data_IF_099456650673
#
_entry.id   IF_099456650673
#
_cell.length_a   1.000
_cell.length_b   1.000
_cell.length_c   1.000
_cell.angle_alpha   90.00
_cell.angle_beta   90.00
_cell.angle_gamma   90.00
#
_symmetry.space_group_name_H-M   'P 1'
#
loop_
_entity.id
_entity.type
_entity.pdbx_description
1 polymer ?
#
# COMPACT_ATOMS: atom_id res chain seq x y z
N UNK A 1 10.67 75.36 -6.36
CA UNK A 1 10.45 73.77 -5.72
C UNK A 1 11.54 74.28 -4.49
N UNK A 2 11.21 73.79 -3.52
CA UNK A 2 11.97 74.06 -2.02
C UNK A 2 12.56 72.46 -2.04
N UNK A 3 13.96 72.81 -1.19
CA UNK A 3 14.54 71.53 -0.99
C UNK A 3 13.85 70.61 0.08
N UNK A 4 13.34 71.24 1.21
CA UNK A 4 12.40 70.84 1.73
C UNK A 4 11.16 70.31 1.73
N UNK A 5 10.78 70.92 0.64
CA UNK A 5 9.54 69.91 -0.39
C UNK A 5 9.84 68.60 -0.92
N UNK A 6 11.16 68.29 -1.55
CA UNK A 6 11.95 67.38 -2.40
C UNK A 6 12.04 66.32 -1.66
N UNK A 7 12.92 66.78 -0.28
CA UNK A 7 13.05 65.72 0.89
C UNK A 7 11.90 65.45 1.91
N UNK A 8 11.04 65.36 1.71
CA UNK A 8 9.21 65.27 2.73
C UNK A 8 8.61 64.28 0.88
N UNK A 9 9.09 64.41 -0.31
CA UNK A 9 8.46 63.90 -1.24
C UNK A 9 9.23 62.22 -0.80
N UNK A 10 10.68 62.70 -0.53
CA UNK A 10 11.53 61.70 -1.07
C UNK A 10 11.16 60.59 0.65
N UNK A 11 11.36 60.87 1.60
CA UNK A 11 10.73 60.50 2.75
C UNK A 11 9.56 59.31 2.55
N UNK A 12 7.98 60.06 2.06
CA UNK A 12 7.24 59.74 1.51
C UNK A 12 7.38 58.42 0.47
N UNK A 13 8.35 58.88 -0.33
CA UNK A 13 8.38 57.62 -1.21
C UNK A 13 8.88 56.49 -0.25
N UNK A 14 9.88 56.35 0.48
CA UNK A 14 10.62 55.68 1.31
C UNK A 14 9.93 55.27 2.00
N UNK A 15 8.36 55.60 2.96
CA UNK A 15 7.82 54.79 4.25
C UNK A 15 6.97 53.95 2.88
N UNK A 16 6.41 54.44 1.80
CA UNK A 16 5.95 53.42 0.79
C UNK A 16 6.31 52.28 0.09
N UNK A 17 7.42 52.36 0.12
CA UNK A 17 8.68 51.05 -0.58
C UNK A 17 8.82 50.59 0.92
N UNK A 18 8.73 50.69 2.41
CA UNK A 18 9.11 50.15 3.37
C UNK A 18 7.91 49.25 3.33
N UNK A 19 7.21 50.33 3.46
CA UNK A 19 5.51 49.23 3.96
C UNK A 19 4.74 48.22 2.60
N UNK A 20 5.15 48.60 1.18
CA UNK A 20 5.33 47.85 0.28
C UNK A 20 6.07 46.12 0.54
N UNK A 21 7.59 46.82 0.64
CA UNK A 21 8.16 45.09 0.98
C UNK A 21 8.00 44.60 2.52
N UNK A 22 7.25 45.21 3.44
CA UNK A 22 6.80 44.77 4.87
C UNK A 22 5.96 43.84 4.36
N UNK A 23 4.81 44.87 3.70
CA UNK A 23 3.24 43.86 3.03
C UNK A 23 3.93 42.43 2.51
N UNK A 24 4.73 42.54 1.41
CA UNK A 24 5.15 41.23 0.51
C UNK A 24 6.13 40.28 1.69
N UNK A 25 6.66 40.67 2.19
CA UNK A 25 7.47 39.94 2.97
C UNK A 25 6.76 38.79 4.08
N UNK A 26 5.37 39.59 4.37
CA UNK A 26 4.54 38.92 5.25
C UNK A 26 3.86 37.38 4.46
N UNK A 27 3.18 38.06 3.39
CA UNK A 27 2.41 37.43 2.24
C UNK A 27 3.97 35.94 1.74
N UNK A 28 4.81 36.33 1.42
CA UNK A 28 5.78 35.36 1.30
C UNK A 28 6.01 34.57 2.20
N UNK A 29 6.21 34.70 3.83
CA UNK A 29 6.53 33.86 4.91
C UNK A 29 5.32 33.07 5.20
N UNK A 30 4.23 33.78 4.62
CA UNK A 30 2.87 32.79 5.24
C UNK A 30 2.37 31.86 4.03
N UNK A 31 3.13 32.04 2.63
CA UNK A 31 2.67 31.17 1.33
C UNK A 31 4.39 30.13 1.96
N UNK A 32 5.23 30.08 2.24
CA UNK A 32 6.55 29.32 2.25
C UNK A 32 5.51 28.52 3.56
N UNK A 33 5.26 29.17 4.88
CA UNK A 33 4.84 28.29 5.90
C UNK A 33 4.01 27.17 5.52
N UNK A 34 3.06 28.06 4.93
CA UNK A 34 1.70 27.01 4.21
C UNK A 34 2.49 25.99 3.05
N UNK A 35 3.43 26.33 2.45
CA UNK A 35 3.75 25.31 1.43
C UNK A 35 5.34 23.79 2.46
N UNK A 36 5.83 24.69 3.29
CA UNK A 36 6.32 23.61 4.17
C UNK A 36 5.15 23.09 5.26
N UNK A 37 4.44 23.86 6.10
CA UNK A 37 3.19 22.55 6.54
C UNK A 37 2.16 21.64 5.14
N UNK A 38 2.19 22.06 4.53
CA UNK A 38 1.59 20.95 3.56
C UNK A 38 2.49 20.14 2.72
N UNK A 39 4.11 19.83 2.96
CA UNK A 39 4.80 18.81 2.89
C UNK A 39 4.39 17.95 3.30
N UNK A 40 3.92 16.81 2.96
CA UNK A 40 3.06 15.29 3.46
C UNK A 40 4.57 14.91 4.25
N UNK A 41 4.12 14.62 5.72
CA UNK A 41 4.78 13.75 6.81
C UNK A 41 4.93 12.81 5.37
N UNK A 42 6.25 12.59 5.24
CA UNK A 42 6.60 11.29 3.95
C UNK A 42 6.30 10.19 4.21
N UNK A 43 5.92 9.88 5.77
CA UNK A 43 5.09 8.56 6.05
C UNK A 43 4.34 8.73 7.41
N UNK A 44 3.08 8.28 6.87
CA UNK A 44 1.85 8.54 8.05
C UNK A 44 2.02 7.17 8.69
N UNK A 45 1.56 7.03 9.94
CA UNK A 45 0.98 6.00 10.82
C UNK A 45 -0.27 6.00 10.84
N UNK A 46 -1.06 4.80 10.58
CA UNK A 46 -1.97 4.78 10.67
C UNK A 46 -2.86 3.25 12.00
N UNK A 47 -3.64 3.67 12.25
CA UNK A 47 -3.92 2.38 13.34
C UNK A 47 -5.40 1.63 12.74
N UNK A 48 -5.39 0.29 12.53
CA UNK A 48 -6.39 -0.23 11.84
C UNK A 48 -7.42 -1.03 13.01
N UNK A 49 -8.66 -1.03 13.00
CA UNK A 49 -9.27 -1.86 14.00
C UNK A 49 -10.84 -2.16 12.92
N UNK A 50 -10.69 -3.41 12.27
CA UNK A 50 -12.34 -3.66 11.48
C UNK A 50 -13.43 -3.87 12.37
N UNK A 51 -13.13 -4.11 13.86
CA UNK A 51 -14.51 -4.60 14.84
C UNK A 51 -14.68 -2.95 15.24
N UNK A 52 -14.17 -2.47 15.43
CA UNK A 52 -14.12 -0.82 16.73
C UNK A 52 -14.01 0.33 15.83
N UNK A 53 -13.24 0.27 15.00
CA UNK A 53 -13.06 1.58 13.51
C UNK A 53 -14.22 2.22 13.34
N UNK A 54 -13.66 3.23 12.90
CA UNK A 54 -14.34 4.21 11.97
C UNK A 54 -13.94 5.35 10.96
N UNK A 55 -14.08 4.95 9.08
CA UNK A 55 -13.66 5.67 8.61
C UNK A 55 -13.73 6.77 8.11
N UNK A 56 -14.46 7.70 9.30
CA UNK A 56 -14.41 9.14 9.56
C UNK A 56 -13.37 9.02 10.42
N UNK A 57 -12.62 8.66 11.18
CA UNK A 57 -11.63 8.70 12.01
C UNK A 57 -10.09 9.08 11.15
N UNK A 58 -9.27 9.97 11.67
CA UNK A 58 -8.05 10.06 10.87
C UNK A 58 -6.65 8.82 11.10
N UNK A 59 -7.43 7.84 11.53
CA UNK A 59 -6.76 6.75 11.78
C UNK A 59 -5.34 6.81 12.50
N UNK A 60 -4.44 8.16 12.86
CA UNK A 60 -3.71 8.66 13.93
C UNK A 60 -3.44 8.34 15.14
N UNK A 61 -4.36 7.30 16.14
CA UNK A 61 -4.32 7.54 17.25
C UNK A 61 -4.95 6.28 17.38
N UNK A 62 -4.26 5.39 18.69
CA UNK A 62 -4.81 3.94 18.46
C UNK A 62 -6.33 3.63 19.02
N UNK A 63 -6.81 5.03 19.41
CA UNK A 63 -8.41 5.49 20.11
C UNK A 63 -9.47 6.07 19.71
N UNK A 64 -8.49 5.88 18.14
CA UNK A 64 -9.65 6.02 17.03
C UNK A 64 -8.94 5.85 15.64
N UNK A 65 -9.14 4.54 15.91
CA UNK A 65 -8.46 3.48 14.62
C UNK A 65 -9.50 4.03 13.29
N UNK A 66 -8.71 3.93 12.23
CA UNK A 66 -10.02 3.58 11.00
C UNK A 66 -10.84 1.83 10.68
N UNK A 67 -11.46 1.90 10.01
CA UNK A 67 -12.09 0.64 9.72
C UNK A 67 -11.82 -0.20 9.09
N UNK A 68 -11.30 0.44 7.37
CA UNK A 68 -10.90 -0.24 6.80
C UNK A 68 -9.53 0.15 5.93
N UNK A 69 -9.42 -0.79 5.37
CA UNK A 69 -7.84 -1.08 4.60
C UNK A 69 -8.12 0.33 3.59
N UNK A 70 -8.82 0.29 2.54
CA UNK A 70 -9.39 1.28 1.25
C UNK A 70 -9.33 2.43 2.04
N UNK A 71 -9.75 3.06 3.13
CA UNK A 71 -9.36 4.36 3.90
C UNK A 71 -8.18 4.63 4.15
N UNK A 72 -7.53 3.49 4.57
CA UNK A 72 -5.95 3.84 5.28
C UNK A 72 -5.13 3.88 3.76
N UNK A 73 -5.43 3.14 2.99
CA UNK A 73 -4.28 3.59 1.55
C UNK A 73 -4.81 4.50 0.69
N UNK A 74 -6.32 5.10 0.80
CA UNK A 74 -6.70 6.31 0.35
C UNK A 74 -5.73 7.62 1.22
N UNK A 75 -5.75 7.66 2.59
CA UNK A 75 -5.03 8.35 3.47
C UNK A 75 -3.29 8.46 2.98
N UNK A 76 -2.81 7.15 3.00
CA UNK A 76 -1.69 6.94 2.78
C UNK A 76 -1.45 7.97 1.23
N UNK A 77 -2.08 7.50 0.07
CA UNK A 77 -2.10 8.11 -1.05
C UNK A 77 -0.64 8.35 -1.94
N UNK A 78 -0.95 8.56 -3.39
CA UNK A 78 0.48 8.27 -4.37
C UNK A 78 2.06 8.98 -3.86
N UNK A 79 2.63 8.58 -4.29
CA UNK A 79 4.14 8.58 -4.02
C UNK A 79 4.32 8.71 -2.65
N UNK A 80 3.59 8.09 -1.63
CA UNK A 80 4.32 8.26 0.16
C UNK A 80 4.52 6.71 1.00
N UNK A 81 5.07 6.80 1.69
CA UNK A 81 5.36 5.81 2.77
C UNK A 81 3.96 5.87 3.86
N UNK A 82 3.49 4.97 4.00
CA UNK A 82 2.38 4.36 4.84
C UNK A 82 3.21 2.81 5.85
N UNK A 83 2.71 3.19 7.28
CA UNK A 83 2.45 2.08 8.66
C UNK A 83 1.29 1.96 8.33
N UNK A 84 0.92 0.92 8.36
CA UNK A 84 -0.31 0.50 9.05
C UNK A 84 -0.63 -0.29 10.19
N UNK A 85 -0.69 -0.45 11.10
CA UNK A 85 -0.99 -1.17 12.66
C UNK A 85 -2.17 -1.73 12.95
N UNK A 86 -2.42 -2.87 12.72
CA UNK A 86 -3.66 -3.52 12.79
C UNK A 86 -3.67 -4.02 14.47
N UNK A 87 -4.93 -3.66 14.70
CA UNK A 87 -5.74 -3.42 16.17
C UNK A 87 -5.89 -4.47 16.65
N UNK A 88 -6.85 -5.61 15.86
CA UNK A 88 -7.73 -6.58 15.49
C UNK A 88 -7.42 -7.11 14.17
N UNK A 89 -7.19 -8.54 14.53
CA UNK A 89 -7.57 -9.47 12.89
C UNK A 89 -7.97 -8.38 11.85
N UNK A 90 -7.95 -8.98 10.69
CA UNK A 90 -8.33 -8.30 9.38
C UNK A 90 -8.57 -9.28 8.16
N UNK A 91 -9.95 -9.38 8.07
CA UNK A 91 -10.32 -9.83 6.66
C UNK A 91 -10.61 -8.57 5.83
N UNK A 92 -9.82 -9.40 4.71
CA UNK A 92 -10.44 -8.45 3.29
C UNK A 92 -11.80 -8.81 2.58
N UNK A 93 -12.79 -7.99 3.09
CA UNK A 93 -13.55 -8.01 2.53
C UNK A 93 -14.02 -7.66 1.12
N UNK A 94 -13.19 -6.88 0.45
CA UNK A 94 -12.79 -6.99 -1.01
C UNK A 94 -11.93 -7.55 -1.74
N UNK A 95 -12.57 -8.39 -2.84
CA UNK A 95 -11.76 -8.73 -3.93
C UNK A 95 -10.34 -7.83 -4.36
N UNK A 96 -10.73 -6.88 -4.52
CA UNK A 96 -9.33 -5.68 -4.67
C UNK A 96 -9.38 -4.55 -3.95
N UNK A 97 -8.24 -4.19 -3.18
CA UNK A 97 -7.92 -3.18 -2.37
C UNK A 97 -7.13 -2.14 -3.38
N UNK A 98 -7.85 -1.07 -4.08
CA UNK A 98 -6.44 -0.57 -4.65
C UNK A 98 -5.65 0.39 -4.29
N UNK A 99 -4.55 -0.03 -4.51
CA UNK A 99 -3.59 0.70 -3.96
C UNK A 99 -2.93 2.09 -4.71
N UNK A 100 -2.48 2.75 -3.70
CA UNK A 100 -1.19 3.93 -4.59
C UNK A 100 -0.25 4.36 -5.25
N UNK A 101 -0.14 4.93 -6.42
CA UNK A 101 0.74 5.15 -7.25
C UNK A 101 1.93 4.87 -6.11
N UNK A 102 3.01 4.15 -6.55
CA UNK A 102 4.23 4.26 -6.20
C UNK A 102 4.39 4.38 -4.58
N UNK A 103 3.71 3.75 -4.10
CA UNK A 103 3.61 3.94 -2.91
C UNK A 103 4.16 2.65 -1.57
N UNK A 104 5.07 3.32 -0.52
CA UNK A 104 6.10 1.95 0.07
C UNK A 104 4.95 1.89 1.54
N UNK A 105 4.30 0.63 1.26
CA UNK A 105 3.38 0.37 2.71
C UNK A 105 3.86 -0.43 3.46
N UNK A 106 4.03 -0.09 4.89
CA UNK A 106 4.68 -1.52 6.12
C UNK A 106 2.92 -1.99 6.59
N UNK A 107 2.31 -3.08 6.51
CA UNK A 107 1.41 -3.85 7.74
C UNK A 107 2.11 -4.35 8.89
N UNK A 108 1.70 -3.94 10.03
CA UNK A 108 2.13 -4.99 11.16
C UNK A 108 1.12 -5.34 12.21
N UNK A 109 1.28 -6.14 13.17
CA UNK A 109 0.86 -6.06 13.86
C UNK A 109 0.57 -5.13 15.11
N UNK A 110 -0.79 -4.55 16.13
CA UNK A 110 0.12 -4.09 17.22
C UNK A 110 -0.83 -4.62 18.54
N UNK A 111 -0.31 -4.16 19.28
CA UNK A 111 -0.66 -5.30 20.63
C UNK A 111 -0.79 -6.47 20.87
N UNK A 112 -0.07 -7.84 19.97
CA UNK A 112 -0.15 -8.95 19.92
C UNK A 112 -0.23 -9.31 18.58
N UNK A 113 -0.07 -10.72 18.09
CA UNK A 113 0.08 -11.12 16.81
C UNK A 113 -1.20 -11.05 16.23
N UNK A 114 -1.65 -10.60 15.03
CA UNK A 114 -2.66 -10.21 14.13
C UNK A 114 -3.23 -10.96 12.87
N UNK A 115 -4.39 -11.58 12.30
CA UNK A 115 -4.11 -12.06 11.88
C UNK A 115 -4.75 -11.20 10.35
N UNK A 116 -4.13 -11.37 9.53
CA UNK A 116 -4.40 -11.05 7.69
C UNK A 116 -5.13 -12.03 7.08
N UNK A 117 -6.59 -12.21 6.75
CA UNK A 117 -7.59 -12.88 5.89
C UNK A 117 -7.15 -12.65 4.64
N UNK A 118 -7.25 -13.17 3.68
CA UNK A 118 -7.15 -12.62 2.18
C UNK A 118 -8.67 -12.71 1.67
N UNK A 119 -9.57 -13.62 1.78
CA UNK A 119 -10.92 -13.97 1.57
C UNK A 119 -10.90 -14.63 0.29
N UNK A 120 -12.20 -15.19 -0.05
CA UNK A 120 -12.35 -15.81 -0.80
C UNK A 120 -13.82 -14.96 -1.60
N UNK A 121 -13.85 -14.54 -2.53
CA UNK A 121 -14.78 -13.75 -2.86
C UNK A 121 -15.40 -13.74 -4.47
N UNK A 122 -16.67 -14.43 -4.16
CA UNK A 122 -18.07 -14.83 -5.68
C UNK A 122 -17.64 -13.71 -6.41
N UNK A 123 -17.74 -13.67 -7.52
CA UNK A 123 -17.94 -12.79 -8.60
C UNK A 123 -19.26 -13.21 -9.45
N UNK A 124 -19.89 -11.69 -9.32
CA UNK A 124 -21.72 -12.08 -10.35
C UNK A 124 -21.27 -12.69 -11.75
N UNK A 125 -21.79 -13.55 -12.06
CA UNK A 125 -21.93 -14.36 -13.24
C UNK A 125 -22.08 -12.92 -14.38
N UNK A 126 -22.36 -11.96 -14.35
CA UNK A 126 -22.69 -11.01 -15.23
C UNK A 126 -21.37 -9.78 -15.58
N UNK A 127 -20.58 -10.25 -14.72
CA UNK A 127 -19.03 -9.77 -14.99
C UNK A 127 -18.16 -9.85 -16.53
N UNK A 128 -17.64 -8.25 -16.66
CA UNK A 128 -16.46 -8.86 -17.61
C UNK A 128 -15.71 -10.11 -17.31
N UNK A 129 -15.29 -10.29 -16.35
CA UNK A 129 -14.32 -11.36 -16.15
C UNK A 129 -14.53 -12.89 -16.17
N UNK A 130 -13.76 -13.77 -16.32
CA UNK A 130 -14.37 -15.10 -17.29
C UNK A 130 -14.22 -16.34 -16.15
N UNK A 131 -14.51 -15.85 -14.98
CA UNK A 131 -13.69 -17.13 -13.41
C UNK A 131 -15.07 -16.58 -12.27
N UNK A 132 -14.77 -17.34 -11.75
CA UNK A 132 -16.57 -17.23 -10.19
C UNK A 132 -15.49 -16.85 -9.60
N UNK A 133 -14.43 -16.68 -9.12
CA UNK A 133 -13.69 -16.88 -7.58
C UNK A 133 -12.71 -15.97 -7.58
N UNK A 134 -12.24 -15.37 -6.98
CA UNK A 134 -11.30 -14.28 -6.64
C UNK A 134 -10.69 -14.25 -5.20
N UNK A 135 -9.56 -14.60 -4.97
CA UNK A 135 -9.03 -14.48 -3.69
C UNK A 135 -8.39 -12.60 -3.72
N UNK A 136 -8.96 -12.06 -2.23
CA UNK A 136 -8.82 -10.74 -2.28
C UNK A 136 -7.30 -10.58 -1.67
N UNK A 137 -6.99 -9.16 -2.04
CA UNK A 137 -5.91 -8.64 -2.47
C UNK A 137 -5.42 -7.46 -2.20
N UNK A 138 -4.33 -6.73 -2.26
CA UNK A 138 -3.83 -5.26 -2.92
C UNK A 138 -3.84 -5.35 -4.01
N UNK A 139 -4.19 -4.67 -5.09
CA UNK A 139 -4.32 -4.65 -6.46
C UNK A 139 -4.00 -3.08 -6.93
N UNK A 140 -2.50 -3.41 -7.80
CA UNK A 140 -1.84 -2.32 -8.44
C UNK A 140 -2.33 -2.19 -9.69
N UNK A 141 -3.59 -1.39 -9.97
CA UNK A 141 -4.50 -0.96 -11.27
C UNK A 141 -3.56 -0.05 -12.01
N UNK A 142 -2.35 0.69 -11.17
CA UNK A 142 -2.08 1.43 -12.37
C UNK A 142 -0.36 1.55 -12.01
N UNK A 143 0.03 2.62 -12.82
CA UNK A 143 2.05 2.45 -13.05
C UNK A 143 2.46 2.50 -12.27
N UNK A 144 3.57 2.32 -12.30
CA UNK A 144 4.93 3.18 -11.29
C UNK A 144 5.39 1.72 -10.65
N UNK A 145 5.50 2.01 -8.99
CA UNK A 145 6.23 1.07 -8.25
C UNK A 145 5.19 0.68 -6.74
N UNK A 146 5.73 -0.35 -6.57
CA UNK A 146 4.59 -0.93 -5.72
C UNK A 146 5.46 -1.48 -4.25
N UNK A 147 5.57 -1.15 -3.20
CA UNK A 147 5.94 -2.15 -1.79
C UNK A 147 5.23 -2.64 -1.24
N UNK A 148 4.85 -3.49 -0.39
CA UNK A 148 4.54 -4.19 0.73
C UNK A 148 5.79 -4.55 1.58
N UNK A 149 5.26 -4.49 2.69
CA UNK A 149 6.19 -5.11 4.07
C UNK A 149 5.45 -5.53 4.90
N UNK A 150 4.97 -6.67 5.26
CA UNK A 150 4.50 -7.52 6.06
C UNK A 150 5.28 -7.48 7.35
N UNK A 151 5.02 -7.19 8.89
CA UNK A 151 5.44 -7.47 9.70
C UNK A 151 4.80 -8.06 11.11
N UNK A 152 5.34 -9.21 11.46
CA UNK A 152 5.31 -10.39 12.90
C UNK A 152 3.38 -10.11 12.80
N UNK A 153 2.76 -11.07 11.72
CA UNK A 153 1.42 -11.24 11.02
C UNK A 153 1.32 -12.65 10.78
N UNK A 154 0.09 -12.70 10.94
CA UNK A 154 0.04 -14.34 10.00
C UNK A 154 -0.88 -13.96 9.26
N UNK A 155 -0.44 -14.50 7.92
CA UNK A 155 -1.16 -14.34 6.54
C UNK A 155 -2.12 -15.49 6.82
N UNK A 156 -3.48 -15.24 6.71
CA UNK A 156 -3.97 -16.73 6.07
C UNK A 156 -5.12 -16.78 4.51
N UNK A 157 -4.75 -17.78 3.71
CA UNK A 157 -4.96 -18.43 2.66
C UNK A 157 -6.53 -18.89 2.74
N UNK A 158 -7.16 -18.18 1.93
CA UNK A 158 -8.94 -19.74 1.75
C UNK A 158 -8.13 -20.69 1.54
N UNK A 159 -9.48 -21.72 1.49
CA UNK A 159 -9.38 -22.90 0.84
C UNK A 159 -9.76 -22.23 -1.04
N UNK A 160 -9.62 -23.11 -1.64
CA UNK A 160 -10.30 -23.02 -3.22
C UNK A 160 -11.31 -23.44 -2.84
N UNK A 161 -11.97 -22.67 -3.85
CA UNK A 161 -13.88 -22.47 -4.27
C UNK A 161 -14.15 -24.18 -4.35
N UNK A 162 -15.18 -25.09 -4.05
CA UNK A 162 -15.88 -26.50 -4.27
C UNK A 162 -16.10 -26.68 -5.93
N UNK A 163 -16.71 -25.66 -6.29
CA UNK A 163 -17.12 -25.04 -7.56
C UNK A 163 -16.58 -23.91 -8.12
N UNK A 164 -17.19 -24.08 -9.31
CA UNK A 164 -16.24 -22.41 -10.08
C UNK A 164 -14.96 -22.60 -10.65
N UNK A 165 -14.54 -21.82 -10.97
CA UNK A 165 -13.40 -21.46 -11.50
C UNK A 165 -12.69 -20.43 -10.84
N UNK A 166 -11.63 -20.33 -10.39
CA UNK A 166 -10.65 -19.71 -9.51
C UNK A 166 -10.28 -18.49 -10.88
N UNK A 167 -9.92 -17.32 -10.67
CA UNK A 167 -9.45 -16.62 -10.98
C UNK A 167 -7.88 -16.31 -11.38
N UNK A 168 -7.32 -15.98 -12.72
CA UNK A 168 -6.16 -15.84 -12.71
C UNK A 168 -4.66 -15.77 -11.42
N UNK A 169 -3.95 -16.77 -11.41
CA UNK A 169 -3.31 -16.36 -10.35
C UNK A 169 -2.29 -14.56 -9.94
N UNK A 170 -2.67 -14.20 -10.94
CA UNK A 170 -2.51 -12.59 -11.34
C UNK A 170 -3.07 -11.83 -10.53
N UNK A 171 -4.90 -12.01 -10.31
CA UNK A 171 -5.63 -11.58 -9.45
C UNK A 171 -6.18 -12.35 -8.37
N UNK A 172 -5.97 -13.39 -8.00
CA UNK A 172 -5.97 -14.23 -7.17
C UNK A 172 -4.82 -13.97 -6.32
N UNK A 173 -4.14 -12.71 -5.35
CA UNK A 173 -3.05 -13.04 -4.91
C UNK A 173 -3.28 -11.61 -3.25
N UNK A 174 -1.94 -11.89 -2.87
CA UNK A 174 -1.77 -11.11 -1.50
C UNK A 174 -1.73 -9.50 -2.23
N UNK A 175 -0.68 -9.64 -3.21
CA UNK A 175 -0.74 -7.90 -4.28
C UNK A 175 -0.64 -8.92 -5.35
N UNK A 176 -1.89 -8.15 -6.26
CA UNK A 176 -2.16 -8.51 -7.58
C UNK A 176 -1.88 -6.86 -8.46
N UNK A 177 -1.56 -7.46 -10.09
CA UNK A 177 -1.58 -6.49 -10.78
C UNK A 177 -2.10 -6.72 -12.00
N UNK A 178 -2.54 -5.39 -12.35
CA UNK A 178 -2.98 -5.12 -13.98
C UNK A 178 -2.14 -5.34 -14.99
N UNK A 179 -2.39 -6.43 -15.76
CA UNK A 179 -1.34 -6.52 -16.89
C UNK A 179 -1.62 -5.42 -18.18
N UNK A 180 -2.14 -4.63 -18.31
CA UNK A 180 -2.34 -3.14 -19.06
C UNK A 180 -1.44 -1.89 -18.36
N UNK A 181 -1.73 -1.95 -17.12
CA UNK A 181 -1.54 -0.76 -16.60
C UNK A 181 -1.25 -0.67 -15.28
N UNK A 182 -0.28 -2.36 -14.68
CA UNK A 182 -0.14 -2.02 -13.68
C UNK A 182 1.70 -1.50 -13.43
N UNK A 183 1.86 -1.82 -12.24
CA UNK A 183 3.24 -0.98 -11.90
C UNK A 183 4.87 -1.77 -12.51
N UNK A 184 5.55 -1.01 -13.26
CA UNK A 184 6.60 -1.45 -13.84
C UNK A 184 7.49 -2.63 -12.74
N UNK A 185 7.54 -2.51 -11.26
CA UNK A 185 7.76 -3.34 -9.95
C UNK A 185 7.17 -3.17 -9.34
N UNK A 186 7.10 -4.52 -8.44
CA UNK A 186 6.64 -4.88 -7.13
C UNK A 186 7.20 -5.37 -6.11
N UNK A 187 7.39 -5.17 -5.29
CA UNK A 187 8.38 -5.83 -4.29
C UNK A 187 6.95 -6.18 -2.60
N UNK A 188 7.80 -7.55 -2.37
CA UNK A 188 7.04 -7.76 -1.19
C UNK A 188 8.24 -8.30 -0.06
N UNK A 189 7.81 -7.80 1.08
CA UNK A 189 8.85 -8.23 2.07
C UNK A 189 7.97 -8.76 3.04
N UNK A 190 8.57 -10.46 3.51
CA UNK A 190 7.51 -10.85 5.16
C UNK A 190 8.85 -11.51 5.64
N UNK A 191 8.69 -10.46 6.67
CA UNK A 191 9.47 -10.25 8.11
C UNK A 191 8.93 -10.85 9.49
N UNK A 192 9.05 -12.03 9.77
CA UNK A 192 8.52 -12.38 11.23
C UNK A 192 7.19 -12.99 11.10
N UNK A 193 6.46 -13.24 9.62
CA UNK A 193 5.39 -13.91 9.64
C UNK A 193 4.99 -15.04 10.25
N UNK A 194 3.43 -15.81 9.68
CA UNK A 194 3.25 -16.98 9.55
C UNK A 194 2.73 -17.29 8.99
N UNK A 195 2.82 -18.00 7.60
CA UNK A 195 2.34 -17.90 6.04
C UNK A 195 1.18 -19.38 6.44
N UNK A 196 -0.06 -18.98 6.69
CA UNK A 196 -1.24 -20.36 6.96
C UNK A 196 -2.02 -20.51 5.48
N UNK A 197 -1.62 -21.69 4.69
CA UNK A 197 -2.04 -22.35 3.61
C UNK A 197 -2.39 -23.39 3.69
N UNK A 198 -3.83 -23.64 3.24
CA UNK A 198 -4.80 -25.15 3.56
C UNK A 198 -3.81 -25.80 2.25
N UNK A 199 -3.99 -27.01 2.22
CA UNK A 199 -3.30 -27.75 1.07
C UNK A 199 -4.00 -27.97 -0.24
N UNK A 200 -5.69 -27.21 0.17
CA UNK A 200 -6.32 -26.86 -0.97
C UNK A 200 -6.77 -25.18 -1.42
N UNK A 201 -4.81 -24.35 -0.34
CA UNK A 201 -5.32 -23.02 -0.67
C UNK A 201 -5.28 -22.62 -1.89
N UNK A 202 -5.87 -21.40 -2.08
CA UNK A 202 -6.37 -20.84 -3.10
C UNK A 202 -5.16 -19.39 -3.30
N UNK A 203 -4.86 -19.09 -4.19
CA UNK A 203 -4.25 -17.42 -4.69
C UNK A 203 -2.55 -17.62 -4.25
N UNK A 204 -1.62 -16.57 -4.60
CA UNK A 204 -0.56 -16.46 -4.26
C UNK A 204 -0.10 -14.97 -3.58
N UNK A 205 1.11 -14.78 -2.87
CA UNK A 205 1.82 -14.04 -2.13
C UNK A 205 1.81 -12.74 -3.32
N UNK A 206 2.49 -13.10 -4.45
CA UNK A 206 2.42 -11.65 -6.08
C UNK A 206 2.40 -12.01 -6.77
N UNK A 207 0.95 -11.75 -7.49
CA UNK A 207 0.65 -11.78 -9.05
C UNK A 207 1.45 -10.99 -9.79
N UNK A 208 2.60 -10.80 -10.13
CA UNK A 208 3.36 -10.44 -10.94
C UNK A 208 4.09 -11.74 -12.14
N UNK A 209 3.40 -12.08 -12.55
CA UNK A 209 3.84 -13.03 -14.13
C UNK A 209 4.55 -12.29 -14.82
N UNK A 210 3.90 -11.18 -15.11
CA UNK A 210 4.63 -9.86 -16.14
C UNK A 210 5.88 -9.12 -15.97
N UNK A 211 5.67 -8.82 -14.95
CA UNK A 211 6.72 -7.36 -14.67
C UNK A 211 7.82 -7.66 -13.71
N UNK A 212 8.49 -6.95 -13.47
CA UNK A 212 9.79 -6.89 -12.49
C UNK A 212 8.72 -7.10 -11.09
N UNK A 213 9.66 -8.32 -10.16
CA UNK A 213 9.20 -8.42 -9.16
C UNK A 213 10.49 -9.03 -7.74
N UNK A 214 10.55 -8.42 -6.81
CA UNK A 214 10.98 -9.33 -5.72
C UNK A 214 10.53 -9.42 -4.54
N UNK A 215 10.84 -10.57 -3.97
CA UNK A 215 10.29 -11.29 -3.02
C UNK A 215 11.65 -11.56 -1.99
N UNK A 216 11.20 -10.85 -0.35
CA UNK A 216 12.36 -11.31 0.78
C UNK A 216 10.90 -12.09 1.46
N UNK A 217 11.70 -13.16 1.94
CA UNK A 217 11.35 -13.86 3.07
C UNK A 217 12.52 -14.25 4.13
N UNK A 218 12.14 -13.29 5.61
CA UNK A 218 13.37 -13.49 6.91
C UNK A 218 11.87 -13.48 7.62
N UNK A 219 13.24 -14.77 8.33
CA UNK A 219 12.34 -15.44 9.65
C UNK A 219 10.73 -15.50 9.57
N UNK A 220 10.18 -15.89 8.24
CA UNK A 220 8.79 -16.23 8.49
C UNK A 220 8.91 -17.80 7.97
N UNK A 221 7.57 -18.16 8.98
CA UNK A 221 7.30 -19.55 8.93
C UNK A 221 6.21 -19.85 8.01
N UNK A 222 6.24 -20.97 7.22
CA UNK A 222 5.49 -21.49 6.47
C UNK A 222 5.07 -22.86 5.91
N UNK A 223 4.09 -23.96 5.82
CA UNK A 223 4.18 -25.24 5.37
C UNK A 223 4.59 -24.78 3.66
N UNK A 224 5.86 -25.91 3.43
CA UNK A 224 6.67 -26.22 2.06
C UNK A 224 5.87 -26.51 1.09
N UNK A 225 5.03 -27.50 1.76
CA UNK A 225 4.16 -28.35 0.92
C UNK A 225 2.91 -27.75 0.18
N UNK A 226 1.80 -26.92 0.68
CA UNK A 226 0.95 -26.15 0.49
C UNK A 226 1.64 -24.67 -0.27
N UNK A 227 2.85 -23.98 -0.10
CA UNK A 227 3.87 -22.99 -0.46
C UNK A 227 4.19 -23.55 -2.10
N UNK A 228 4.58 -24.78 -1.85
CA UNK A 228 5.24 -24.79 -3.32
C UNK A 228 4.59 -24.54 -4.88
N UNK A 229 5.34 -23.65 -5.58
CA UNK A 229 4.76 -23.31 -7.07
C UNK A 229 3.76 -22.33 -6.13
N UNK A 230 3.41 -21.26 -5.29
CA UNK A 230 2.30 -20.55 -4.81
C UNK A 230 3.03 -19.39 -4.21
N UNK A 231 3.93 -19.11 -4.09
CA UNK A 231 5.07 -17.82 -4.04
C UNK A 231 4.34 -16.39 -4.64
N UNK A 232 4.88 -17.04 -6.15
CA UNK A 232 4.98 -16.17 -7.22
C UNK A 232 4.07 -16.74 -8.48
N UNK A 233 3.27 -15.83 -9.21
CA UNK A 233 2.29 -16.37 -10.39
C UNK A 233 3.64 -16.74 -11.35
N UNK A 234 2.82 -18.03 -12.30
CA UNK A 234 3.73 -18.35 -12.93
C UNK A 234 4.69 -19.08 -12.87
N UNK A 235 5.35 -19.07 -11.69
CA UNK A 235 6.48 -19.76 -10.98
C UNK A 235 6.12 -21.64 -11.12
N UNK A 236 6.84 -21.90 -11.16
CA UNK A 236 6.84 -23.68 -10.91
C UNK A 236 7.00 -24.00 -9.43
N UNK A 237 6.48 -25.19 -8.89
CA UNK A 237 6.89 -25.45 -7.57
C UNK A 237 8.42 -26.00 -7.54
N UNK A 238 9.01 -25.70 -6.53
CA UNK A 238 10.58 -25.74 -6.67
C UNK A 238 11.30 -25.40 -7.46
N UNK A 239 10.78 -24.08 -8.42
CA UNK A 239 11.50 -23.68 -9.16
C UNK A 239 12.61 -22.24 -8.38
N UNK A 240 13.46 -22.53 -9.12
CA UNK A 240 14.33 -21.78 -8.30
C UNK A 240 14.48 -20.39 -9.04
N UNK A 241 14.57 -19.63 -8.33
CA UNK A 241 14.33 -17.85 -8.31
C UNK A 241 15.40 -17.40 -9.38
N UNK A 242 16.81 -17.97 -9.62
CA UNK A 242 17.88 -17.28 -10.17
C UNK A 242 17.08 -17.97 -12.05
N UNK A 243 16.30 -18.99 -11.75
CA UNK A 243 15.78 -19.45 -13.29
C UNK A 243 14.72 -18.26 -13.88
N UNK A 244 14.34 -17.82 -13.31
CA UNK A 244 13.12 -16.49 -13.41
C UNK A 244 14.16 -15.09 -13.92
N UNK A 245 14.34 -14.83 -15.16
CA UNK A 245 14.57 -13.44 -15.35
C UNK A 245 13.81 -11.99 -14.77
N UNK A 246 12.77 -12.20 -14.55
CA UNK A 246 12.23 -11.30 -13.76
C UNK A 246 11.82 -11.01 -12.22
N UNK A 247 12.21 -11.85 -11.60
CA UNK A 247 11.87 -11.73 -9.82
C UNK A 247 13.43 -12.52 -9.49
N UNK A 248 13.74 -10.87 -8.16
CA UNK A 248 14.56 -11.27 -7.84
C UNK A 248 14.12 -11.66 -6.12
N UNK A 249 14.38 -13.44 -5.30
CA UNK A 249 14.48 -13.50 -4.58
C UNK A 249 15.59 -14.25 -3.33
N UNK A 250 15.09 -14.48 -2.06
CA UNK A 250 16.23 -15.16 -1.19
C UNK A 250 15.63 -15.72 -0.92
N UNK A 251 14.63 -16.75 -1.48
CA UNK A 251 14.32 -18.24 -1.52
C UNK A 251 15.41 -19.44 -2.15
N UNK A 252 15.63 -20.13 -1.20
CA UNK A 252 15.90 -21.08 -2.26
C UNK A 252 14.91 -22.02 -3.45
N UNK A 253 13.89 -21.88 -3.32
CA UNK A 253 13.12 -22.51 -4.43
C UNK A 253 11.54 -21.97 -4.02
N UNK A 254 10.59 -21.64 -4.76
CA UNK A 254 9.59 -20.72 -5.16
C UNK A 254 8.35 -22.19 -5.53
#
# INVERSE_FOLDING_TARGET
MSLTGEITKLIGRADALISTFNGKKKEIEAAVKNAVETIPTQRINLYLDQINGDDTNTGQRSNAPLRSLDKALDLIGDGRSGEIRFLSDYTMEKRRYVTPVSANILIRSSGGVRKLYLGLHALPDEGSDSWDWEVGGLYCAHYGSFSLSLVEMQVIFPSAPAEGTLGSPRYSALIGSNSLAGPTHVAVGLTRCDIVRPADGAGTILGADTRSASLSVQSTTFDKGPMAGNWVAGANADQKPSDLDWILSNLESL
#
